data_IF_599454964258
#
_entry.id   IF_599454964258
#
_cell.length_a   1.000
_cell.length_b   1.000
_cell.length_c   1.000
_cell.angle_alpha   90.00
_cell.angle_beta   90.00
_cell.angle_gamma   90.00
#
_symmetry.space_group_name_H-M   'P 1'
#
loop_
_entity.id
_entity.type
_entity.pdbx_description
1 polymer ?
#
# COMPACT_ATOMS: atom_id res chain seq x y z
N UNK A 1 14.15 2.96 3.37
CA UNK A 1 13.32 2.43 2.23
C UNK A 1 11.92 2.03 2.60
N UNK A 2 10.98 3.18 1.84
CA UNK A 2 9.30 3.37 2.04
C UNK A 2 9.11 1.90 2.06
N UNK A 3 7.83 0.95 3.01
CA UNK A 3 7.85 0.10 2.80
C UNK A 3 5.96 0.03 1.90
N UNK A 4 5.78 0.41 1.13
CA UNK A 4 4.45 0.61 0.89
C UNK A 4 3.29 -0.54 1.37
N UNK A 5 3.79 -1.83 0.78
CA UNK A 5 3.02 -3.15 1.62
C UNK A 5 2.49 -2.78 3.24
N UNK A 6 3.18 -2.33 3.95
CA UNK A 6 3.42 -1.96 5.38
C UNK A 6 2.26 -0.67 5.62
N UNK A 7 2.04 0.12 4.81
CA UNK A 7 1.52 1.71 4.64
C UNK A 7 0.02 1.07 4.36
N UNK A 8 0.12 0.33 3.23
CA UNK A 8 -1.64 -0.35 3.06
C UNK A 8 -2.55 -1.06 3.76
N UNK A 9 -1.44 -1.79 4.91
CA UNK A 9 -1.66 -2.60 6.05
C UNK A 9 -2.02 -1.67 7.02
N UNK A 10 -1.72 -1.00 7.55
CA UNK A 10 -1.63 0.38 8.19
C UNK A 10 -2.99 0.79 8.01
N UNK A 11 -3.32 1.67 6.84
CA UNK A 11 -4.83 2.41 6.33
C UNK A 11 -5.72 1.21 6.66
N UNK A 12 -5.58 -0.17 6.03
CA UNK A 12 -6.55 -1.09 5.94
C UNK A 12 -7.07 -1.35 7.63
N UNK A 13 -5.93 -1.27 8.45
CA UNK A 13 -6.38 -1.81 10.19
C UNK A 13 -6.90 -0.36 10.73
N UNK A 14 -6.82 0.72 10.58
CA UNK A 14 -7.66 1.97 10.83
C UNK A 14 -8.98 2.15 10.21
N UNK A 15 -9.14 1.67 9.27
CA UNK A 15 -10.37 1.64 8.71
C UNK A 15 -11.03 0.48 9.47
N UNK A 16 -10.51 -0.41 9.86
CA UNK A 16 -11.38 -1.74 10.47
C UNK A 16 -11.70 -2.77 9.54
N UNK A 17 -10.99 -2.89 8.92
CA UNK A 17 -11.64 -3.84 7.49
C UNK A 17 -10.53 -5.34 7.80
N UNK A 18 -11.25 -5.93 7.31
CA UNK A 18 -10.43 -7.69 8.09
C UNK A 18 -9.57 -7.87 6.31
N UNK A 19 -8.54 -8.69 6.26
CA UNK A 19 -8.10 -8.87 5.21
C UNK A 19 -8.64 -9.98 4.66
N UNK A 20 -9.47 -10.86 4.87
CA UNK A 20 -10.76 -11.21 3.98
C UNK A 20 -11.40 -10.48 3.51
N UNK A 21 -12.10 -9.36 3.81
CA UNK A 21 -12.29 -8.44 3.22
C UNK A 21 -12.09 -8.09 2.13
N UNK A 22 -10.87 -7.02 2.06
CA UNK A 22 -9.62 -6.85 1.45
C UNK A 22 -9.29 -8.12 0.46
N UNK A 23 -9.22 -8.50 0.37
CA UNK A 23 -8.74 -9.88 -0.34
C UNK A 23 -10.17 -10.25 -1.76
N UNK A 24 -11.51 -10.21 -0.89
CA UNK A 24 -13.00 -10.19 -1.29
C UNK A 24 -12.81 -9.07 -2.73
N UNK A 25 -12.10 -7.92 -2.22
CA UNK A 25 -12.52 -6.51 -3.10
C UNK A 25 -11.39 -6.45 -4.06
N UNK A 26 -9.99 -7.10 -4.02
CA UNK A 26 -9.00 -7.21 -5.01
C UNK A 26 -9.21 -8.37 -5.93
N UNK A 27 -10.53 -9.08 -5.60
CA UNK A 27 -10.08 -10.23 -6.41
C UNK A 27 -9.41 -11.47 -6.03
N UNK A 28 -8.74 -11.39 -5.27
CA UNK A 28 -7.73 -12.13 -4.94
C UNK A 28 -7.34 -13.64 -3.63
N UNK A 29 -6.67 -14.03 -2.85
CA UNK A 29 -6.82 -14.55 -1.68
C UNK A 29 -5.91 -14.22 -0.88
N UNK A 30 -6.64 -14.15 0.69
CA UNK A 30 -5.60 -13.73 1.96
C UNK A 30 -4.44 -14.44 1.40
N UNK A 31 -3.66 -14.86 1.24
CA UNK A 31 -2.48 -15.38 0.57
C UNK A 31 -1.70 -14.27 -0.16
N UNK A 32 -2.37 -13.58 -0.95
CA UNK A 32 -1.66 -12.62 -1.80
C UNK A 32 -1.59 -11.56 -1.09
N UNK A 33 -3.03 -11.26 -0.25
CA UNK A 33 -3.01 -9.65 0.73
C UNK A 33 -1.41 -9.65 1.51
N UNK A 34 -1.08 -11.24 2.25
CA UNK A 34 0.26 -10.99 3.10
C UNK A 34 0.99 -10.96 2.12
N UNK A 35 0.75 -11.14 0.56
CA UNK A 35 2.11 -11.12 0.56
C UNK A 35 2.05 -9.47 -0.26
N UNK A 36 1.20 -8.82 -0.52
CA UNK A 36 1.38 -7.70 -0.79
C UNK A 36 1.87 -7.20 0.61
N UNK A 37 1.34 -7.00 1.71
CA UNK A 37 1.82 -6.54 2.87
C UNK A 37 3.42 -6.97 3.21
N UNK A 38 3.76 -7.15 2.51
CA UNK A 38 5.47 -8.01 2.25
C UNK A 38 6.33 -7.08 1.57
N UNK A 39 5.62 -6.42 0.26
CA UNK A 39 6.53 -6.00 -0.84
C UNK A 39 6.99 -4.52 -0.09
N UNK A 40 8.01 -3.83 -0.17
CA UNK A 40 8.56 -2.78 -0.42
C UNK A 40 8.02 -1.78 -1.22
N UNK A 41 8.19 -2.35 -2.83
CA UNK A 41 7.64 -1.73 -3.73
C UNK A 41 6.42 -2.50 -4.40
N UNK A 42 5.24 -1.73 -4.27
CA UNK A 42 4.02 -1.75 -5.18
C UNK A 42 4.15 -1.60 -6.48
N UNK A 43 3.79 -2.35 -7.39
CA UNK A 43 3.30 -1.66 -8.58
C UNK A 43 2.37 -0.44 -8.75
N UNK A 44 2.65 0.42 -10.16
CA UNK A 44 1.35 1.88 -9.62
C UNK A 44 0.14 1.33 -10.14
N UNK A 45 -0.40 0.18 -10.77
CA UNK A 45 -1.48 -0.22 -11.51
C UNK A 45 -2.10 -1.05 -10.03
N UNK A 46 -1.51 -1.85 -9.06
CA UNK A 46 -1.56 -2.24 -7.97
C UNK A 46 -2.07 -0.98 -6.70
N UNK A 47 -1.47 -0.43 -6.79
CA UNK A 47 -1.54 0.62 -6.13
C UNK A 47 -2.46 1.45 -6.45
N UNK A 48 -2.68 1.83 -7.71
CA UNK A 48 -4.23 2.73 -8.04
C UNK A 48 -5.28 1.64 -7.23
N UNK A 49 -5.65 0.31 -8.00
CA UNK A 49 -6.65 -0.27 -7.67
C UNK A 49 -6.56 -0.34 -5.51
N UNK A 50 -5.93 -0.12 -5.24
CA UNK A 50 -6.12 -0.28 -3.60
C UNK A 50 -6.48 1.04 -3.43
N UNK A 51 -5.67 1.79 -4.09
CA UNK A 51 -6.78 3.34 -3.74
C UNK A 51 -7.74 3.26 -3.74
N UNK A 52 -8.53 2.79 -4.35
CA UNK A 52 -10.27 2.72 -4.83
C UNK A 52 -10.83 1.92 -3.66
N UNK A 53 -10.08 0.85 -3.53
CA UNK A 53 -10.73 0.04 -2.61
C UNK A 53 -10.69 0.69 -0.90
N UNK A 54 -9.74 1.06 -0.97
CA UNK A 54 -9.58 1.41 0.88
C UNK A 54 -10.17 3.27 0.94
N UNK A 55 -10.56 3.74 -0.14
CA UNK A 55 -11.09 5.14 -0.84
C UNK A 55 -9.76 6.28 0.08
N UNK A 56 -8.37 5.78 -0.28
CA UNK A 56 -7.24 6.69 0.41
C UNK A 56 -6.52 6.93 -0.79
N UNK A 57 -5.85 7.96 -1.19
CA UNK A 57 -4.80 8.74 -1.98
C UNK A 57 -3.51 8.02 -1.18
N UNK A 58 -2.60 7.04 -1.43
CA UNK A 58 -1.17 6.96 -1.38
C UNK A 58 -0.43 7.31 -1.98
N UNK A 59 -0.82 7.78 -3.25
CA UNK A 59 -0.06 8.52 -4.09
C UNK A 59 -0.09 10.14 -3.60
N UNK A 60 -0.91 10.70 -3.08
CA UNK A 60 -0.28 12.00 -2.24
C UNK A 60 0.08 11.60 -0.88
N UNK A 61 0.41 10.43 0.05
CA UNK A 61 0.76 10.32 1.56
C UNK A 61 2.33 9.79 0.79
N UNK A 62 2.76 9.23 -0.57
CA UNK A 62 4.00 8.74 -1.14
C UNK A 62 4.99 9.87 -1.50
N UNK A 63 4.19 11.21 -1.74
CA UNK A 63 4.34 12.43 -2.35
C UNK A 63 4.77 13.67 -1.22
N UNK A 64 4.05 13.22 -0.27
CA UNK A 64 3.95 13.81 1.36
C UNK A 64 5.93 13.36 1.68
N UNK A 65 5.71 11.84 1.78
CA UNK A 65 6.97 11.66 2.51
C UNK A 65 8.30 12.01 1.45
N UNK A 66 8.08 11.83 0.16
CA UNK A 66 9.28 12.32 -0.62
C UNK A 66 9.46 13.52 -0.19
N UNK A 67 8.84 14.48 -0.05
CA UNK A 67 9.02 16.12 -0.27
C UNK A 67 10.11 16.11 1.39
N UNK A 68 9.06 15.47 2.47
CA UNK A 68 9.67 16.11 3.58
C UNK A 68 10.97 15.02 3.96
N UNK A 69 11.50 13.97 2.99
CA UNK A 69 12.79 13.32 3.15
C UNK A 69 13.01 13.35 1.55
N UNK A 70 14.04 14.67 1.35
CA UNK A 70 14.96 14.41 -0.02
C UNK A 70 16.29 13.84 -0.34
N UNK A 71 16.43 12.87 0.98
CA UNK A 71 17.83 12.03 0.65
C UNK A 71 17.64 10.64 0.75
N UNK A 72 16.42 9.95 -0.07
CA UNK A 72 16.32 8.71 -0.78
C UNK A 72 16.20 8.18 -2.04
N UNK A 73 17.33 8.91 -2.96
CA UNK A 73 18.30 8.25 -3.58
C UNK A 73 19.44 7.79 -3.11
N UNK A 74 19.61 6.47 -2.22
CA UNK A 74 20.96 5.55 -2.44
C UNK A 74 21.03 4.87 -4.05
N UNK A 75 21.18 5.19 -4.87
CA UNK A 75 22.48 4.45 -5.94
C UNK A 75 22.34 3.03 -5.74
N UNK A 76 21.29 2.00 -6.34
CA UNK A 76 21.94 1.34 -7.56
C UNK A 76 21.75 0.66 -8.80
#
# INVERSE_FOLDING_TARGET
MIHTGWLIREILRKQGHTVTWFATQLCCTRSNVYKIFRKANIDVELLWRISQVLDYNFFSELSSIYQKNPQLIDEK
#
